data_IF_007347364383
#
_entry.id   IF_007347364383
#
_cell.length_a   1.000
_cell.length_b   1.000
_cell.length_c   1.000
_cell.angle_alpha   90.00
_cell.angle_beta   90.00
_cell.angle_gamma   90.00
#
_symmetry.space_group_name_H-M   'P 1'
#
loop_
_entity.id
_entity.type
_entity.pdbx_description
1 polymer ?
#
# COMPACT_ATOMS: atom_id res chain seq x y z
N UNK A 1 0.20 11.22 -12.25
CA UNK A 1 -0.04 11.56 -11.09
C UNK A 1 -0.46 9.66 -11.01
N UNK A 2 -1.70 9.32 -11.55
CA UNK A 2 -1.83 8.08 -11.73
C UNK A 2 -0.63 6.83 -12.31
N UNK A 3 -0.62 7.41 -13.46
CA UNK A 3 0.86 5.98 -14.28
C UNK A 3 1.84 7.10 -13.06
N UNK A 4 2.49 7.59 -12.67
CA UNK A 4 3.79 7.38 -12.29
C UNK A 4 3.90 6.86 -11.06
N UNK A 5 2.51 6.55 -9.91
CA UNK A 5 2.06 5.93 -8.82
C UNK A 5 2.20 4.42 -9.29
N UNK A 6 1.44 3.91 -10.17
CA UNK A 6 1.49 3.07 -11.20
C UNK A 6 2.84 2.18 -11.42
N UNK A 7 3.34 2.86 -12.44
CA UNK A 7 4.62 2.46 -13.15
C UNK A 7 5.83 2.67 -11.41
N UNK A 8 5.67 3.74 -10.82
CA UNK A 8 6.95 3.68 -9.73
C UNK A 8 6.44 2.55 -8.86
N UNK A 9 5.25 2.12 -8.75
CA UNK A 9 4.72 0.77 -8.02
C UNK A 9 5.49 -0.54 -8.86
N UNK A 10 6.16 -0.23 -9.73
CA UNK A 10 6.69 -1.69 -10.43
C UNK A 10 7.82 -1.64 -10.31
N UNK A 11 8.95 -0.61 -10.38
CA UNK A 11 10.27 -0.54 -10.47
C UNK A 11 11.13 1.04 -10.05
N UNK A 12 10.28 1.63 -9.15
CA UNK A 12 10.67 3.08 -8.27
C UNK A 12 9.80 3.13 -6.67
N UNK A 13 10.49 2.37 -5.80
CA UNK A 13 9.73 2.88 -4.81
C UNK A 13 9.45 4.75 -4.07
N UNK A 14 9.03 5.27 -5.10
CA UNK A 14 7.93 6.28 -4.29
C UNK A 14 6.75 6.55 -3.26
N UNK A 15 7.01 6.11 -2.06
CA UNK A 15 5.88 5.66 -1.48
C UNK A 15 5.03 6.92 -1.47
N UNK A 16 3.56 6.78 -1.78
CA UNK A 16 2.41 7.28 -2.20
C UNK A 16 2.21 7.96 -0.53
N UNK A 17 2.60 7.69 0.60
CA UNK A 17 2.41 8.03 1.60
C UNK A 17 3.80 9.29 2.11
N UNK A 18 4.64 9.32 1.07
CA UNK A 18 5.53 10.65 0.78
C UNK A 18 5.34 11.98 -0.07
N UNK A 19 4.71 11.68 -0.49
CA UNK A 19 4.20 12.31 -2.36
C UNK A 19 2.48 13.37 -1.39
N UNK A 20 1.86 12.35 -0.32
CA UNK A 20 0.65 13.64 -0.37
C UNK A 20 0.80 14.35 0.55
N UNK A 21 1.84 14.54 1.72
CA UNK A 21 2.27 16.01 2.62
C UNK A 21 2.47 16.94 1.25
N UNK A 22 3.63 16.98 0.57
CA UNK A 22 3.93 18.13 -0.37
C UNK A 22 2.97 18.64 -1.10
N UNK A 23 1.56 17.59 -1.76
CA UNK A 23 0.52 17.94 -2.16
C UNK A 23 -0.61 18.71 -1.33
N UNK A 24 -0.93 18.33 -0.30
CA UNK A 24 -1.95 18.94 0.56
C UNK A 24 -1.05 20.72 1.41
N UNK A 25 0.25 20.88 1.33
CA UNK A 25 1.06 22.03 1.34
C UNK A 25 0.66 22.82 0.71
N UNK A 26 0.93 22.41 -0.72
CA UNK A 26 0.64 23.28 -1.89
C UNK A 26 -1.01 23.59 -2.06
N UNK A 27 -1.69 22.79 -1.37
CA UNK A 27 -3.28 23.24 -1.91
C UNK A 27 -4.37 22.64 -0.75
N UNK A 28 -3.98 23.48 0.43
CA UNK A 28 -4.36 22.67 1.86
C UNK A 28 -6.08 23.04 1.90
N UNK A 29 -6.91 23.67 1.64
CA UNK A 29 -7.81 23.13 0.74
C UNK A 29 -8.68 22.22 0.27
N UNK A 30 -8.01 21.61 -0.28
CA UNK A 30 -7.83 20.34 -1.21
C UNK A 30 -7.59 19.14 -0.70
N UNK A 31 -7.43 19.72 0.29
CA UNK A 31 -7.14 17.73 0.99
C UNK A 31 -7.74 17.06 1.14
N UNK A 32 -8.78 16.83 1.08
CA UNK A 32 -10.17 15.81 1.29
C UNK A 32 -9.83 15.17 -0.03
N UNK A 33 -10.22 15.49 -1.42
CA UNK A 33 -10.61 14.83 -2.50
C UNK A 33 -8.89 14.71 -2.82
N UNK A 34 -7.74 14.94 -2.64
CA UNK A 34 -6.12 14.45 -2.62
C UNK A 34 -5.84 13.19 -1.92
N UNK A 35 -6.60 12.93 -0.94
CA UNK A 35 -6.69 11.82 -0.09
C UNK A 35 -7.19 10.67 -0.14
N UNK A 36 -8.69 11.18 -0.88
CA UNK A 36 -9.55 9.65 -1.57
C UNK A 36 -8.59 9.73 -3.16
N UNK A 37 -8.10 10.51 -4.40
CA UNK A 37 -8.01 9.72 -5.15
C UNK A 37 -6.15 9.02 -4.66
N UNK A 38 -5.33 9.60 -3.94
CA UNK A 38 -4.11 8.64 -3.10
C UNK A 38 -4.78 7.38 -2.72
N UNK A 39 -6.18 7.56 -2.33
CA UNK A 39 -6.01 5.94 -1.33
C UNK A 39 -6.80 5.01 -2.78
N UNK A 40 -7.90 5.49 -3.75
CA UNK A 40 -8.24 5.02 -4.75
C UNK A 40 -6.89 4.35 -6.12
N UNK A 41 -6.03 5.23 -5.88
CA UNK A 41 -4.44 4.93 -6.96
C UNK A 41 -3.84 3.78 -6.09
N UNK A 42 -3.69 3.52 -4.84
CA UNK A 42 -3.04 2.94 -3.61
C UNK A 42 -3.78 1.59 -3.79
N UNK A 43 -5.06 1.49 -3.85
CA UNK A 43 -5.90 0.39 -3.44
C UNK A 43 -5.62 -0.37 -5.36
N UNK A 44 -5.69 -0.12 -6.29
CA UNK A 44 -5.72 -0.20 -7.55
C UNK A 44 -4.24 -1.24 -7.60
N UNK A 45 -3.52 0.06 -7.42
CA UNK A 45 -1.89 -1.08 -7.27
C UNK A 45 -1.56 -2.37 -6.27
N UNK A 46 -2.21 -2.23 -5.20
CA UNK A 46 -2.60 -3.08 -4.45
C UNK A 46 -3.13 -4.46 -5.22
N UNK A 47 -4.69 -4.12 -5.83
CA UNK A 47 -5.30 -4.67 -6.49
C UNK A 47 -4.37 -5.87 -7.39
N UNK A 48 -3.84 -4.71 -8.36
CA UNK A 48 -2.68 -5.39 -9.13
C UNK A 48 -1.83 -6.33 -9.17
N UNK A 49 -1.14 -5.91 -7.58
CA UNK A 49 0.40 -6.84 -6.99
C UNK A 49 -0.64 -8.22 -6.54
N UNK A 50 -1.66 -8.13 -5.72
CA UNK A 50 -2.58 -9.25 -5.60
C UNK A 50 -2.85 -10.13 -7.04
N UNK A 51 -3.25 -9.78 -7.91
CA UNK A 51 -3.43 -10.13 -9.84
C UNK A 51 -2.39 -10.81 -9.90
N UNK A 52 -1.28 -10.38 -10.00
CA UNK A 52 -0.12 -10.80 -9.97
C UNK A 52 0.20 -11.68 -9.54
N UNK A 53 0.04 -11.83 -8.03
CA UNK A 53 0.70 -12.94 -7.12
C UNK A 53 -0.53 -13.99 -7.80
N UNK A 54 -1.72 -14.24 -7.70
CA UNK A 54 -2.36 -14.68 -8.15
C UNK A 54 -2.08 -15.95 -9.35
N UNK A 55 -1.97 -14.95 -10.43
CA UNK A 55 -1.48 -15.29 -11.81
C UNK A 55 -0.06 -16.26 -11.71
N UNK A 56 0.38 -15.70 -10.88
CA UNK A 56 1.81 -16.09 -11.14
C UNK A 56 2.32 -16.80 -9.69
N UNK A 57 1.63 -17.12 -9.08
CA UNK A 57 1.99 -18.22 -7.52
C UNK A 57 2.78 -18.68 -7.92
N UNK A 58 3.15 -20.07 -8.79
CA UNK A 58 4.05 -21.06 -8.64
C UNK A 58 5.34 -20.51 -9.20
N UNK A 59 5.30 -19.33 -10.39
CA UNK A 59 6.73 -19.03 -10.92
C UNK A 59 7.09 -17.69 -9.58
N UNK A 60 6.56 -17.22 -9.47
CA UNK A 60 6.78 -16.19 -8.02
C UNK A 60 6.93 -17.02 -6.73
N UNK A 61 7.00 -18.08 -6.28
CA UNK A 61 7.61 -18.82 -5.37
C UNK A 61 8.99 -19.35 -5.71
N UNK A 62 9.30 -19.57 -6.92
CA UNK A 62 11.08 -20.02 -7.63
C UNK A 62 11.63 -18.67 -7.49
N UNK A 63 10.92 -17.86 -8.08
CA UNK A 63 11.76 -16.88 -8.50
C UNK A 63 11.89 -15.74 -7.23
N UNK A 64 10.95 -15.63 -5.85
CA UNK A 64 11.39 -15.19 -4.70
C UNK A 64 12.63 -15.93 -4.00
N UNK A 65 12.72 -17.66 -4.15
CA UNK A 65 13.87 -17.94 -3.65
C UNK A 65 14.89 -17.91 -4.34
N UNK A 66 14.84 -17.75 -5.71
CA UNK A 66 16.41 -17.43 -6.11
C UNK A 66 17.34 -16.13 -6.35
N UNK A 67 15.96 -15.40 -6.13
CA UNK A 67 16.68 -13.65 -5.54
C UNK A 67 16.93 -13.63 -3.84
N UNK A 68 16.45 -14.60 -3.34
CA UNK A 68 16.46 -14.41 -1.95
C UNK A 68 15.91 -12.77 -1.38
N UNK A 69 14.87 -12.71 -1.80
CA UNK A 69 13.59 -11.45 -1.30
C UNK A 69 13.40 -11.36 0.31
N UNK A 70 14.10 -11.10 0.61
CA UNK A 70 14.04 -11.26 2.43
C UNK A 70 12.63 -10.77 2.52
N UNK A 71 12.16 -9.82 2.07
CA UNK A 71 11.11 -8.82 2.38
C UNK A 71 9.45 -9.65 1.72
N UNK A 72 9.98 -10.78 0.77
CA UNK A 72 8.88 -11.58 0.00
C UNK A 72 8.65 -12.81 0.73
N UNK A 73 9.78 -13.29 1.07
CA UNK A 73 9.83 -14.80 2.68
C UNK A 73 9.56 -14.28 3.90
N UNK A 74 9.76 -12.99 4.68
CA UNK A 74 9.03 -12.59 5.65
C UNK A 74 7.44 -11.99 5.63
N UNK A 75 7.15 -11.70 4.02
CA UNK A 75 5.40 -11.20 3.75
C UNK A 75 5.06 -12.64 3.90
N UNK A 76 5.33 -13.54 2.81
CA UNK A 76 4.64 -15.20 3.19
C UNK A 76 4.67 -15.79 4.22
N UNK A 77 5.68 -15.76 5.15
CA UNK A 77 5.60 -16.23 6.49
C UNK A 77 5.08 -15.57 7.69
N UNK A 78 4.24 -14.53 7.54
CA UNK A 78 3.52 -13.35 8.22
C UNK A 78 2.33 -13.34 7.55
N UNK A 79 2.35 -13.82 6.30
CA UNK A 79 1.03 -14.37 6.07
C UNK A 79 0.31 -15.51 6.46
N UNK A 80 1.66 -16.90 6.44
CA UNK A 80 0.91 -18.12 6.86
C UNK A 80 1.02 -18.28 8.12
N UNK A 81 1.54 -17.29 9.14
CA UNK A 81 1.28 -17.35 10.61
C UNK A 81 0.18 -16.73 11.43
N UNK A 82 -0.11 -15.40 10.56
CA UNK A 82 -1.41 -14.29 11.24
C UNK A 82 -2.67 -14.68 9.86
N UNK A 83 -2.38 -15.03 9.14
CA UNK A 83 -3.68 -14.79 7.73
C UNK A 83 -4.40 -13.31 7.39
N UNK A 84 -5.24 -13.11 6.86
CA UNK A 84 -5.93 -12.03 6.84
C UNK A 84 -5.85 -10.76 7.41
N UNK A 85 -5.93 -10.81 8.93
CA UNK A 85 -5.51 -9.81 9.98
C UNK A 85 -4.43 -9.02 9.50
N UNK A 86 -3.33 -9.94 9.15
CA UNK A 86 -1.38 -9.06 9.34
C UNK A 86 -1.78 -7.70 8.25
N UNK A 87 -2.72 -8.48 7.35
CA UNK A 87 -2.68 -7.31 5.83
C UNK A 87 -3.13 -5.82 6.05
N UNK A 88 -4.42 -6.32 7.13
CA UNK A 88 -5.02 -4.95 7.47
C UNK A 88 -4.08 -4.20 8.22
N UNK A 89 -2.89 -4.85 9.41
CA UNK A 89 -2.05 -4.03 10.20
C UNK A 89 -0.85 -3.27 9.55
N UNK A 90 -1.09 -4.08 8.30
CA UNK A 90 0.24 -3.78 7.75
C UNK A 90 -0.05 -2.74 6.53
N UNK A 91 -1.07 -2.84 5.67
CA UNK A 91 -1.71 -1.15 5.22
C UNK A 91 -1.63 -0.41 5.89
N UNK A 92 -1.62 -0.55 7.53
CA UNK A 92 -1.32 1.09 8.38
C UNK A 92 -0.20 1.04 8.27
N UNK A 93 0.75 -0.41 8.85
CA UNK A 93 2.09 0.55 9.15
C UNK A 93 3.38 0.67 8.01
N UNK A 94 4.49 1.63 7.96
CA UNK A 94 5.28 1.72 7.56
C UNK A 94 5.99 0.58 6.99
N UNK A 95 5.56 -0.70 6.87
CA UNK A 95 6.07 -1.83 5.87
C UNK A 95 5.72 -2.14 4.39
N UNK A 96 6.40 -2.85 3.68
CA UNK A 96 6.41 -3.21 2.15
C UNK A 96 5.25 -3.76 1.74
N UNK A 97 3.77 -3.11 1.98
CA UNK A 97 2.37 -3.55 1.85
C UNK A 97 2.23 -4.30 0.41
N UNK A 98 3.46 -3.81 -0.54
CA UNK A 98 3.03 -4.67 -2.18
C UNK A 98 3.32 -5.72 -2.28
N UNK A 99 4.86 -6.11 -1.39
CA UNK A 99 4.80 -7.12 -1.29
C UNK A 99 3.63 -8.30 -0.27
N UNK A 100 3.21 -8.05 0.68
CA UNK A 100 2.13 -8.52 1.59
C UNK A 100 0.85 -8.60 0.64
N UNK A 101 0.50 -7.91 -0.40
CA UNK A 101 -1.01 -7.96 -1.37
C UNK A 101 -0.30 -8.95 -2.62
N UNK A 102 1.02 -9.06 -3.07
CA UNK A 102 1.31 -9.80 -4.16
C UNK A 102 1.64 -11.37 -2.70
N UNK A 103 2.16 -11.49 -1.90
CA UNK A 103 1.66 -12.78 -1.04
C UNK A 103 0.90 -13.12 -0.49
N UNK A 104 -0.33 -12.25 -0.62
CA UNK A 104 -1.86 -12.72 -0.50
C UNK A 104 -2.54 -12.83 -1.58
N UNK A 105 -1.98 -12.49 -2.86
CA UNK A 105 -2.57 -13.24 -4.09
C UNK A 105 -2.23 -14.62 -4.30
N UNK A 106 -0.37 -14.69 -4.24
CA UNK A 106 -0.08 -15.98 -4.28
C UNK A 106 -0.56 -17.45 -2.98
N UNK A 107 -0.71 -16.95 -2.48
CA UNK A 107 -1.33 -17.29 -1.59
C UNK A 107 -3.64 -17.76 -1.16
N UNK A 108 -4.16 -17.42 -2.36
CA UNK A 108 -4.95 -17.36 -2.82
C UNK A 108 -6.21 -16.89 -1.86
N UNK A 109 -5.94 -15.95 -1.18
CA UNK A 109 -6.52 -15.25 -0.06
C UNK A 109 -7.71 -14.50 -0.75
N UNK A 110 -8.91 -14.75 0.05
CA UNK A 110 -10.38 -14.27 -0.80
C UNK A 110 -10.29 -12.49 -0.74
N UNK A 111 -11.08 -12.29 -1.83
CA UNK A 111 -10.71 -11.36 -2.22
C UNK A 111 -11.93 -10.10 -1.17
N UNK A 112 -12.65 -10.71 -0.96
CA UNK A 112 -13.61 -10.28 -0.08
C UNK A 112 -12.36 -10.03 2.19
N UNK A 113 -11.83 -10.41 2.03
CA UNK A 113 -10.67 -10.58 2.98
C UNK A 113 -9.51 -9.37 2.72
N UNK A 114 -9.17 -9.24 1.56
CA UNK A 114 -8.16 -8.06 1.46
C UNK A 114 -8.75 -7.28 0.81
N UNK A 115 -9.60 -6.77 -0.07
CA UNK A 115 -10.07 -5.27 -0.23
C UNK A 115 -10.65 -4.35 1.13
N UNK A 116 -11.50 -4.59 1.94
CA UNK A 116 -11.46 -4.02 3.07
C UNK A 116 -10.18 -3.95 3.80
N UNK A 117 -9.89 -5.02 4.11
CA UNK A 117 -8.28 -4.84 4.77
C UNK A 117 -7.63 -3.57 4.41
N UNK A 118 -6.98 -3.90 3.18
CA UNK A 118 -6.51 -2.52 2.54
C UNK A 118 -6.98 -1.63 2.07
N UNK A 119 -8.56 -1.35 1.50
CA UNK A 119 -9.05 0.16 1.85
C UNK A 119 -8.91 0.48 3.26
N UNK A 120 -9.39 -0.08 3.77
CA UNK A 120 -9.49 1.00 5.60
C UNK A 120 -8.07 1.21 6.19
N UNK A 121 -7.01 -0.06 5.93
CA UNK A 121 -5.73 0.41 6.24
C UNK A 121 -5.24 1.65 5.79
N UNK A 122 -5.41 1.79 4.20
CA UNK A 122 -5.32 3.04 3.31
C UNK A 122 -5.76 4.23 3.72
N UNK A 123 -7.10 4.01 3.96
CA UNK A 123 -8.05 5.16 4.07
C UNK A 123 -7.38 5.33 5.36
N UNK A 124 -7.27 5.09 6.77
CA UNK A 124 -6.54 6.04 7.96
C UNK A 124 -5.32 6.09 8.07
N UNK A 125 -4.27 5.44 7.00
CA UNK A 125 -2.98 5.96 7.19
C UNK A 125 -2.80 7.60 6.12
N UNK A 126 -3.57 7.43 5.06
CA UNK A 126 -3.26 8.53 4.22
C UNK A 126 -4.39 9.90 5.14
N UNK A 127 -5.31 9.49 5.60
CA UNK A 127 -6.32 10.28 6.90
C UNK A 127 -5.66 11.60 7.82
N UNK A 128 -5.05 9.93 8.57
CA UNK A 128 -3.76 10.47 9.81
C UNK A 128 -2.84 11.49 9.28
N UNK A 129 -2.02 10.77 7.78
CA UNK A 129 -1.13 11.77 7.53
C UNK A 129 -1.58 13.02 7.19
N UNK A 130 -2.94 12.90 6.09
CA UNK A 130 -3.30 14.57 5.69
C UNK A 130 -3.67 15.50 7.22
N UNK A 131 -4.05 14.98 8.39
CA UNK A 131 -4.50 15.59 9.40
C UNK A 131 -3.20 16.24 10.56
N UNK A 132 -2.32 15.40 9.85
CA UNK A 132 -0.74 15.75 10.84
C UNK A 132 -0.16 17.02 10.01
N UNK A 133 0.02 16.71 8.22
CA UNK A 133 0.04 17.97 7.71
C UNK A 133 -0.12 18.76 7.54
N UNK A 134 -1.87 18.91 7.90
CA UNK A 134 -2.90 20.61 8.32
C UNK A 134 -2.45 20.92 9.45
N UNK A 135 -2.15 20.31 10.24
CA UNK A 135 -2.40 20.65 11.65
C UNK A 135 -0.64 21.38 11.88
N UNK A 136 0.48 20.43 11.27
CA UNK A 136 1.57 21.45 10.95
C UNK A 136 1.80 22.46 10.18
N UNK A 137 0.97 22.71 9.11
CA UNK A 137 0.49 24.08 8.37
C UNK A 137 0.07 24.87 9.15
N UNK A 138 -1.00 24.88 10.24
CA UNK A 138 -1.47 25.82 11.14
C UNK A 138 -0.19 26.59 12.10
N UNK A 139 0.67 25.48 12.20
CA UNK A 139 1.59 25.86 13.05
C UNK A 139 2.49 26.80 12.93
N UNK A 140 2.97 26.71 11.42
CA UNK A 140 4.02 27.36 10.90
C UNK A 140 3.50 29.18 10.61
N UNK A 141 2.07 29.19 10.33
CA UNK A 141 1.27 30.17 9.73
C UNK A 141 0.77 31.04 11.07
N UNK A 142 0.68 30.73 12.43
CA UNK A 142 0.70 31.22 13.55
C UNK A 142 1.90 32.14 14.55
#
# INVERSE_FOLDING_TARGET
MCLLTYLGGFIFPVPSDIMLPPMIIGRPDRWKPLMIACVLCSVAGACSAYLLGFAFAGELATWAQSVNLEEINQATTLMAEYGPPILFIAAFAPIPFKTLALAAGAGAMPLAAFLPAVVLGRAIRFYVISKVTLQGLKWINN
#
